data_IF_955317855271
#
_entry.id   IF_955317855271
#
_cell.length_a   1.000
_cell.length_b   1.000
_cell.length_c   1.000
_cell.angle_alpha   90.00
_cell.angle_beta   90.00
_cell.angle_gamma   90.00
#
_symmetry.space_group_name_H-M   'P 1'
#
loop_
_entity.id
_entity.type
_entity.pdbx_description
1 polymer ?
#
# COMPACT_ATOMS: atom_id res chain seq x y z
N UNK A 1 24.37 -9.01 1.70
CA UNK A 1 23.58 -9.48 3.34
C UNK A 1 22.91 -8.61 3.70
N UNK A 2 21.88 -9.19 4.48
CA UNK A 2 20.42 -8.38 4.73
C UNK A 2 20.90 -7.72 5.88
N UNK A 3 20.67 -6.35 5.82
CA UNK A 3 20.86 -5.47 6.82
C UNK A 3 19.92 -5.67 8.03
N UNK A 4 20.27 -6.23 9.06
CA UNK A 4 19.78 -5.88 10.48
C UNK A 4 18.78 -4.81 10.94
N UNK A 5 20.15 -3.81 10.51
CA UNK A 5 20.00 -2.44 11.28
C UNK A 5 19.12 -1.62 10.60
N UNK A 6 18.67 -2.44 9.66
CA UNK A 6 17.11 -1.44 9.16
C UNK A 6 15.72 -2.11 9.41
N UNK A 7 15.59 -2.87 10.02
CA UNK A 7 14.69 -3.63 10.80
C UNK A 7 14.49 -2.33 11.90
N UNK A 8 16.12 -2.15 12.81
CA UNK A 8 15.86 -1.16 13.94
C UNK A 8 15.41 0.33 13.63
N UNK A 9 15.86 0.59 12.41
CA UNK A 9 15.55 1.92 12.31
C UNK A 9 14.39 1.95 12.02
N UNK A 10 13.44 1.09 10.96
CA UNK A 10 11.78 1.34 10.82
C UNK A 10 11.10 1.14 12.40
N UNK A 11 11.49 0.53 13.13
CA UNK A 11 10.88 0.48 14.65
C UNK A 11 11.16 1.51 15.41
N UNK A 12 12.27 2.79 15.31
CA UNK A 12 12.48 3.59 15.58
C UNK A 12 11.65 4.79 15.14
N UNK A 13 11.41 4.38 14.38
CA UNK A 13 9.93 5.62 13.77
C UNK A 13 8.86 5.48 14.61
N UNK A 14 8.45 4.24 15.70
CA UNK A 14 7.50 4.23 16.23
C UNK A 14 8.34 4.39 17.86
N UNK A 15 9.21 3.79 17.99
CA UNK A 15 10.14 3.62 19.41
C UNK A 15 10.52 4.91 19.72
N UNK A 16 11.01 5.73 18.85
CA UNK A 16 11.68 6.97 19.30
C UNK A 16 11.31 7.90 18.16
N UNK A 17 10.28 9.06 18.00
CA UNK A 17 9.58 9.45 16.66
C UNK A 17 10.29 10.67 16.64
N UNK A 18 10.77 11.21 18.03
CA UNK A 18 11.21 12.22 17.87
C UNK A 18 12.99 12.30 17.62
N UNK A 19 13.57 11.62 17.55
CA UNK A 19 14.83 11.58 17.38
C UNK A 19 15.33 10.49 16.28
N UNK A 20 14.82 9.95 16.10
CA UNK A 20 15.10 8.47 14.93
C UNK A 20 14.99 9.41 13.66
N UNK A 21 16.18 8.48 12.57
CA UNK A 21 16.63 9.09 11.63
C UNK A 21 15.37 8.63 10.45
N UNK A 22 15.22 10.14 9.83
CA UNK A 22 13.97 9.71 8.33
C UNK A 22 14.48 8.57 7.64
N UNK A 23 13.56 8.13 6.64
CA UNK A 23 14.28 6.96 6.04
C UNK A 23 13.79 7.49 4.41
N UNK A 24 15.09 6.98 3.75
CA UNK A 24 15.18 7.41 2.34
C UNK A 24 15.22 6.21 1.16
N UNK A 25 14.47 5.77 0.55
CA UNK A 25 14.29 5.17 -0.47
C UNK A 25 14.34 5.67 -1.36
N UNK A 26 14.80 5.04 -3.12
CA UNK A 26 14.98 5.65 -4.21
C UNK A 26 14.65 4.23 -5.34
N UNK A 27 13.41 4.33 -5.52
CA UNK A 27 13.18 3.36 -6.62
C UNK A 27 14.04 2.93 -7.79
N UNK A 28 14.42 1.75 -8.18
CA UNK A 28 15.30 1.11 -8.75
C UNK A 28 14.63 -0.33 -9.31
N UNK A 29 15.26 -0.71 -10.00
CA UNK A 29 14.95 -2.26 -10.30
C UNK A 29 15.71 -2.48 -11.25
N UNK A 30 15.65 -3.82 -11.10
CA UNK A 30 16.43 -5.19 -11.68
C UNK A 30 16.27 -5.27 -13.29
N UNK A 31 17.32 -5.98 -13.90
CA UNK A 31 16.24 -6.48 -15.39
C UNK A 31 15.46 -7.19 -15.63
N UNK A 32 14.77 -6.46 -16.61
CA UNK A 32 13.50 -7.39 -16.50
C UNK A 32 13.64 -8.63 -17.32
N UNK A 33 13.42 -9.82 -16.56
CA UNK A 33 13.37 -11.13 -17.23
C UNK A 33 12.44 -11.82 -17.70
N UNK A 34 11.43 -11.53 -16.73
CA UNK A 34 9.91 -11.79 -17.06
C UNK A 34 8.88 -10.77 -17.67
N UNK A 35 8.29 -10.86 -18.61
CA UNK A 35 6.51 -10.16 -18.14
C UNK A 35 5.75 -10.75 -17.10
N UNK A 36 4.90 -9.94 -17.30
CA UNK A 36 4.02 -9.38 -16.19
C UNK A 36 3.28 -10.84 -16.28
N UNK A 37 3.07 -11.49 -17.54
CA UNK A 37 2.13 -12.52 -17.81
C UNK A 37 2.62 -14.09 -17.28
N UNK A 38 4.30 -14.04 -17.36
CA UNK A 38 4.67 -14.89 -17.19
C UNK A 38 5.04 -15.17 -15.41
N UNK A 39 5.12 -14.01 -14.99
CA UNK A 39 5.55 -14.18 -13.47
C UNK A 39 3.90 -14.45 -13.22
N UNK A 40 2.61 -13.87 -13.34
CA UNK A 40 1.37 -14.64 -12.58
C UNK A 40 1.73 -15.95 -13.21
N UNK A 41 1.51 -16.63 -14.34
CA UNK A 41 1.52 -18.04 -14.31
C UNK A 41 2.77 -18.61 -13.64
N UNK A 42 3.77 -18.06 -13.02
CA UNK A 42 4.59 -19.31 -12.59
C UNK A 42 5.13 -18.44 -11.10
N UNK A 43 5.44 -19.08 -9.82
CA UNK A 43 5.58 -18.83 -8.62
C UNK A 43 7.03 -19.05 -8.44
N UNK A 44 7.79 -19.67 -9.42
CA UNK A 44 9.36 -19.51 -9.22
C UNK A 44 9.65 -18.03 -10.34
N UNK A 45 9.36 -17.79 -11.51
CA UNK A 45 9.57 -16.72 -12.16
C UNK A 45 9.34 -15.23 -11.74
N UNK A 46 7.80 -15.14 -10.56
CA UNK A 46 7.42 -14.30 -10.34
C UNK A 46 8.64 -13.96 -9.06
N UNK A 47 8.97 -14.77 -8.37
CA UNK A 47 10.04 -14.81 -7.29
C UNK A 47 11.56 -14.23 -7.70
N UNK A 48 12.06 -14.61 -8.31
CA UNK A 48 13.00 -14.86 -9.36
C UNK A 48 13.50 -12.90 -9.87
N UNK A 49 12.17 -13.00 -10.91
CA UNK A 49 12.01 -11.53 -10.67
C UNK A 49 12.35 -10.64 -9.59
N UNK A 50 11.34 -10.45 -8.83
CA UNK A 50 11.18 -9.92 -7.17
C UNK A 50 12.81 -10.07 -6.69
N UNK A 51 13.58 -11.32 -6.92
CA UNK A 51 14.81 -11.24 -6.24
C UNK A 51 15.88 -10.31 -7.07
N UNK A 52 15.87 -10.73 -8.53
CA UNK A 52 16.68 -9.12 -9.55
C UNK A 52 16.50 -7.78 -8.99
N UNK A 53 15.26 -7.26 -8.56
CA UNK A 53 14.50 -5.94 -8.03
C UNK A 53 15.32 -5.79 -6.65
N UNK A 54 15.06 -6.68 -5.66
CA UNK A 54 15.74 -7.02 -4.28
C UNK A 54 17.53 -6.48 -4.58
N UNK A 55 18.10 -6.97 -5.60
CA UNK A 55 19.36 -6.73 -5.55
C UNK A 55 19.69 -5.84 -6.28
N UNK A 56 19.02 -4.93 -7.22
CA UNK A 56 19.75 -3.50 -7.70
C UNK A 56 19.47 -2.17 -6.34
N UNK A 57 18.26 -2.87 -5.17
CA UNK A 57 18.67 -2.08 -3.85
C UNK A 57 19.51 -2.31 -2.86
N UNK A 58 20.09 -3.34 -2.91
CA UNK A 58 21.34 -4.36 -2.04
C UNK A 58 21.98 -3.51 -3.04
N UNK A 59 22.13 -3.41 -3.76
CA UNK A 59 23.11 -2.89 -4.61
C UNK A 59 23.74 -1.37 -4.44
N UNK A 60 22.29 -0.22 -4.33
CA UNK A 60 22.39 0.86 -3.84
C UNK A 60 22.44 1.33 -2.36
N UNK A 61 22.33 0.50 -1.70
CA UNK A 61 21.99 0.78 0.23
C UNK A 61 21.67 1.58 0.15
N UNK A 62 20.19 1.75 -0.42
CA UNK A 62 18.86 2.67 0.54
C UNK A 62 18.55 1.90 1.46
N UNK A 63 17.81 2.79 2.17
CA UNK A 63 16.61 2.03 3.64
C UNK A 63 15.72 0.95 3.05
N UNK A 64 15.73 -0.05 1.54
CA UNK A 64 14.53 -0.14 1.52
C UNK A 64 14.47 -1.89 2.20
N UNK A 65 13.90 -2.43 2.36
CA UNK A 65 14.13 -3.70 2.76
C UNK A 65 13.03 -4.78 1.51
N UNK A 66 13.75 -5.36 1.18
CA UNK A 66 13.62 -6.61 0.45
C UNK A 66 12.51 -7.94 0.72
N UNK A 67 11.23 -7.53 0.55
CA UNK A 67 10.38 -8.94 0.44
C UNK A 67 9.49 -8.94 -1.07
N UNK A 68 8.69 -9.88 -0.74
CA UNK A 68 8.69 -10.59 -2.03
C UNK A 68 7.19 -10.64 -2.00
N UNK A 69 6.06 -10.64 -2.64
CA UNK A 69 5.00 -10.55 -2.84
C UNK A 69 4.00 -10.98 -3.95
N UNK A 70 2.77 -11.97 -3.16
CA UNK A 70 2.28 -12.53 -4.37
C UNK A 70 1.20 -11.45 -4.71
N UNK A 71 1.80 -10.63 -6.08
CA UNK A 71 1.42 -9.61 -6.67
C UNK A 71 0.51 -10.04 -7.73
N UNK A 72 -0.60 -9.59 -7.19
CA UNK A 72 -2.04 -9.80 -8.42
C UNK A 72 -3.00 -8.90 -8.84
N UNK A 73 -2.12 -7.70 -8.48
CA UNK A 73 -3.07 -6.19 -8.96
C UNK A 73 -3.62 -6.15 -7.80
N UNK A 74 -5.00 -4.85 -7.70
CA UNK A 74 -5.41 -4.01 -7.02
C UNK A 74 -7.04 -4.98 -6.83
N UNK A 75 -7.03 -6.17 -8.34
CA UNK A 75 -8.81 -6.49 -8.23
C UNK A 75 -8.69 -7.50 -7.32
N UNK A 76 -8.22 -7.78 -6.27
CA UNK A 76 -7.94 -9.01 -5.74
C UNK A 76 -9.89 -9.25 -4.96
N UNK A 77 -9.71 -8.42 -4.27
CA UNK A 77 -11.03 -8.48 -3.14
C UNK A 77 -12.01 -8.16 -4.38
N UNK A 78 -12.73 -7.89 -5.36
CA UNK A 78 -13.32 -7.04 -6.09
C UNK A 78 -13.69 -8.47 -6.97
N UNK A 79 -12.95 -9.87 -7.50
CA UNK A 79 -12.48 -11.00 -7.85
C UNK A 79 -13.33 -12.12 -7.24
N UNK A 80 -12.51 -11.82 -5.66
CA UNK A 80 -13.63 -13.05 -4.57
C UNK A 80 -14.79 -12.48 -5.08
N UNK A 81 -15.61 -11.48 -5.06
CA UNK A 81 -17.05 -11.21 -5.08
C UNK A 81 -17.76 -11.68 -6.47
N UNK A 82 -16.89 -11.96 -7.73
CA UNK A 82 -17.21 -12.15 -8.88
C UNK A 82 -17.37 -11.28 -10.25
N UNK A 83 -15.83 -10.37 -9.31
CA UNK A 83 -15.86 -9.74 -10.81
C UNK A 83 -14.75 -9.83 -11.77
N UNK A 84 -15.45 -10.30 -12.55
CA UNK A 84 -14.35 -10.80 -14.16
C UNK A 84 -12.71 -9.98 -13.80
N UNK A 85 -11.78 -10.99 -14.05
CA UNK A 85 -10.70 -10.20 -13.83
C UNK A 85 -9.68 -10.69 -15.37
N UNK A 86 -9.40 -9.64 -16.44
CA UNK A 86 -8.81 -9.33 -17.42
C UNK A 86 -7.21 -9.31 -17.31
N UNK A 87 -6.13 -10.40 -17.85
CA UNK A 87 -4.84 -9.29 -17.65
C UNK A 87 -5.18 -8.50 -18.61
N UNK A 88 -4.11 -7.58 -18.63
CA UNK A 88 -3.52 -6.58 -19.02
C UNK A 88 -2.48 -6.64 -19.98
N UNK A 89 -2.50 -6.12 -20.57
CA UNK A 89 -0.71 -6.17 -22.07
C UNK A 89 0.09 -5.40 -21.02
N UNK A 90 1.04 -5.94 -20.65
CA UNK A 90 2.45 -5.32 -19.86
C UNK A 90 1.89 -4.86 -18.59
N UNK A 91 0.65 -5.32 -17.97
CA UNK A 91 0.54 -4.40 -16.73
C UNK A 91 -0.27 -5.68 -15.87
N UNK A 92 -0.76 -5.53 -14.61
CA UNK A 92 -1.16 -5.93 -13.57
C UNK A 92 -2.87 -6.39 -14.00
N UNK A 93 -3.12 -7.68 -13.14
CA UNK A 93 -4.76 -7.99 -13.91
C UNK A 93 -5.74 -6.74 -13.26
N UNK A 94 -7.10 -6.09 -13.64
CA UNK A 94 -7.51 -5.30 -13.15
C UNK A 94 -8.86 -6.13 -13.88
N UNK A 95 -10.13 -5.61 -12.76
CA UNK A 95 -11.41 -5.81 -13.16
C UNK A 95 -11.86 -5.24 -14.58
N UNK A 96 -12.64 -6.44 -15.25
CA UNK A 96 -12.90 -5.71 -16.87
C UNK A 96 -14.64 -4.95 -16.58
N UNK A 97 -15.48 -5.30 -15.77
CA UNK A 97 -17.09 -5.06 -15.73
C UNK A 97 -17.36 -5.17 -13.74
N UNK A 98 -18.22 -4.17 -13.74
CA UNK A 98 -18.80 -4.10 -12.08
C UNK A 98 -20.08 -5.63 -12.82
N UNK A 99 -20.45 -5.71 -11.20
CA UNK A 99 -21.16 -6.91 -11.16
C UNK A 99 -22.51 -6.50 -10.31
N UNK A 100 -22.77 -5.26 -9.91
CA UNK A 100 -23.99 -5.02 -9.08
C UNK A 100 -24.67 -4.09 -10.11
N UNK A 101 -25.36 -4.29 -10.75
CA UNK A 101 -26.33 -3.14 -11.64
C UNK A 101 -26.67 -2.65 -11.07
N UNK A 102 -27.67 -3.06 -9.86
CA UNK A 102 -28.36 -1.94 -8.79
C UNK A 102 -28.11 -2.50 -7.38
N UNK A 103 -27.78 -1.13 -6.97
CA UNK A 103 -27.31 -1.23 -5.37
C UNK A 103 -28.78 -2.31 -4.51
N UNK A 104 -29.49 -2.19 -4.78
CA UNK A 104 -30.24 -3.32 -4.15
C UNK A 104 -30.49 -4.74 -4.47
N UNK A 105 -29.77 -5.13 -5.12
CA UNK A 105 -28.68 -6.31 -5.31
C UNK A 105 -27.98 -6.85 -4.48
N UNK A 106 -27.68 -6.00 -3.47
CA UNK A 106 -26.04 -5.70 -2.47
C UNK A 106 -27.05 -6.84 -1.44
N UNK A 107 -28.50 -6.98 -1.63
CA UNK A 107 -28.95 -7.87 -0.34
C UNK A 107 -28.73 -9.62 -0.68
N UNK A 108 -28.62 -9.85 -2.10
CA UNK A 108 -28.69 -11.00 -2.64
C UNK A 108 -27.34 -11.34 -2.90
N UNK A 109 -26.16 -10.28 -2.93
CA UNK A 109 -24.28 -10.34 -2.83
C UNK A 109 -23.63 -11.79 -2.11
N UNK A 110 -23.25 -12.63 -2.22
CA UNK A 110 -23.05 -13.22 -1.26
C UNK A 110 -21.77 -13.18 -0.95
N UNK A 111 -21.30 -13.62 0.66
CA UNK A 111 -19.69 -13.72 1.22
C UNK A 111 -19.23 -14.45 0.43
N UNK A 112 -17.49 -13.37 0.06
CA UNK A 112 -16.93 -14.88 -0.93
C UNK A 112 -16.43 -15.52 0.33
N UNK A 113 -15.34 -17.04 -0.20
CA UNK A 113 -14.57 -17.73 0.56
C UNK A 113 -13.30 -17.67 0.28
N UNK A 114 -12.19 -18.02 0.71
CA UNK A 114 -10.86 -18.61 0.02
C UNK A 114 -10.74 -18.89 -1.17
N UNK A 115 -11.91 -20.03 -1.55
CA UNK A 115 -11.91 -20.92 -2.96
C UNK A 115 -12.55 -19.58 -3.76
N UNK A 116 -12.98 -18.71 -3.72
CA UNK A 116 -13.45 -17.58 -5.03
C UNK A 116 -12.38 -16.95 -5.46
N UNK A 117 -12.39 -16.05 -6.57
CA UNK A 117 -11.89 -15.57 -7.41
C UNK A 117 -10.62 -15.94 -7.24
N UNK A 118 -9.30 -15.05 -6.74
CA UNK A 118 -7.75 -15.01 -7.19
C UNK A 118 -7.13 -16.36 -5.96
N UNK A 119 -7.72 -16.22 -4.93
CA UNK A 119 -7.61 -16.56 -3.99
C UNK A 119 -6.52 -17.88 -3.40
N UNK A 120 -6.69 -18.93 -4.09
CA UNK A 120 -6.02 -20.21 -3.94
C UNK A 120 -4.61 -20.04 -4.76
N UNK A 121 -4.76 -19.64 -5.92
CA UNK A 121 -3.38 -18.52 -6.57
C UNK A 121 -2.63 -17.91 -5.98
N UNK A 122 -3.03 -17.07 -4.68
CA UNK A 122 -2.09 -16.23 -4.21
C UNK A 122 -1.78 -16.71 -3.13
N UNK A 123 -2.60 -17.77 -2.57
CA UNK A 123 -1.46 -18.41 -1.46
C UNK A 123 -0.95 -19.63 -1.94
N UNK A 124 -1.30 -19.97 -3.61
CA UNK A 124 -0.23 -20.91 -3.61
C UNK A 124 1.24 -20.53 -3.74
N UNK A 125 1.40 -19.32 -4.46
CA UNK A 125 2.76 -18.28 -4.58
C UNK A 125 3.14 -17.76 -3.07
N UNK A 126 2.48 -17.35 -2.08
CA UNK A 126 3.00 -16.95 -0.44
C UNK A 126 3.55 -18.24 -0.38
N UNK A 127 2.77 -19.42 -0.22
CA UNK A 127 3.97 -20.79 -0.28
C UNK A 127 4.76 -21.21 -0.56
N UNK A 128 5.01 -21.07 -2.13
CA UNK A 128 5.90 -21.18 -2.50
C UNK A 128 7.00 -20.55 -2.54
N UNK A 129 6.72 -18.87 -2.16
CA UNK A 129 7.92 -17.56 -1.65
C UNK A 129 8.08 -18.58 -0.14
N UNK A 130 7.57 -18.66 0.78
CA UNK A 130 7.83 -18.65 1.71
C UNK A 130 8.95 -19.75 2.05
N UNK A 131 8.68 -21.11 1.34
CA UNK A 131 8.90 -22.88 1.49
C UNK A 131 10.71 -22.39 0.39
N UNK A 132 10.70 -21.38 -0.67
CA UNK A 132 11.66 -21.28 -1.78
C UNK A 132 12.83 -20.01 -1.48
N UNK A 133 12.49 -18.83 -0.73
CA UNK A 133 12.93 -18.01 -0.59
C UNK A 133 14.33 -17.94 0.07
N UNK A 134 15.17 -17.46 -0.26
CA UNK A 134 16.53 -17.17 0.35
C UNK A 134 16.07 -16.55 1.67
N UNK A 135 16.77 -16.60 2.66
CA UNK A 135 17.24 -16.22 4.12
C UNK A 135 17.17 -14.84 4.46
N UNK A 136 17.85 -13.92 3.62
CA UNK A 136 18.00 -12.89 3.42
C UNK A 136 16.48 -11.77 2.94
N UNK A 137 15.65 -12.55 2.41
CA UNK A 137 14.30 -11.57 1.53
C UNK A 137 13.45 -12.02 2.41
N UNK A 138 12.07 -11.56 3.10
CA UNK A 138 10.85 -11.26 3.69
C UNK A 138 9.94 -11.97 2.79
N UNK A 139 8.79 -12.26 3.20
CA UNK A 139 7.40 -12.17 2.63
C UNK A 139 6.33 -11.08 2.98
N UNK A 140 6.03 -10.61 2.08
CA UNK A 140 5.12 -9.35 2.35
C UNK A 140 3.73 -10.15 1.98
N UNK A 141 2.58 -9.58 3.04
CA UNK A 141 0.78 -10.12 2.46
C UNK A 141 0.60 -9.01 0.93
N UNK A 142 0.04 -9.73 0.31
CA UNK A 142 -0.45 -9.16 -0.74
C UNK A 142 -1.15 -7.87 -0.81
N UNK A 143 -1.59 -7.45 -1.97
CA UNK A 143 -2.30 -5.94 -2.01
C UNK A 143 -3.61 -5.85 -1.40
N UNK A 144 -4.03 -4.91 0.02
CA UNK A 144 -4.95 -5.06 0.13
C UNK A 144 -5.66 -3.83 0.14
N UNK A 145 -6.95 -3.60 -1.17
CA UNK A 145 -7.33 -2.60 -1.30
C UNK A 145 -8.48 -2.29 -0.50
N UNK A 146 -8.99 -0.47 0.36
CA UNK A 146 -9.84 -1.03 1.22
C UNK A 146 -11.86 -1.13 0.36
N UNK A 147 -12.38 -1.04 1.50
CA UNK A 147 -13.79 -1.57 0.82
C UNK A 147 -14.49 0.15 0.03
N UNK A 148 -14.26 0.48 -0.02
CA UNK A 148 -14.58 1.47 -0.94
C UNK A 148 -13.71 1.70 -2.27
N UNK A 149 -12.47 1.25 -2.45
CA UNK A 149 -11.95 0.93 -3.73
C UNK A 149 -13.01 -0.40 -4.36
N UNK A 150 -12.41 -1.41 -3.42
CA UNK A 150 -13.49 -2.51 -3.90
C UNK A 150 -15.20 -2.47 -4.33
N UNK A 151 -15.50 -1.41 -3.20
CA UNK A 151 -17.12 -1.27 -3.49
C UNK A 151 -17.20 -0.51 -5.51
N UNK A 152 -16.21 0.30 -5.25
CA UNK A 152 -16.18 0.70 -6.81
C UNK A 152 -15.88 0.03 -7.94
N UNK A 153 -15.00 -1.29 -7.68
CA UNK A 153 -14.70 -2.11 -8.62
C UNK A 153 -15.87 -2.93 -8.63
N UNK A 154 -16.80 -3.13 -8.07
CA UNK A 154 -18.31 -3.65 -8.11
C UNK A 154 -19.22 -3.25 -8.62
N UNK A 155 -19.31 -1.96 -8.06
CA UNK A 155 -20.68 -1.71 -8.55
C UNK A 155 -20.13 -0.51 -9.61
N UNK A 156 -19.15 -0.42 -9.60
CA UNK A 156 -18.94 1.22 -10.81
C UNK A 156 -18.76 2.53 -10.42
N UNK A 157 -19.30 3.34 -10.83
CA UNK A 157 -19.56 4.89 -10.45
C UNK A 157 -20.37 5.30 -10.31
N UNK A 158 -21.73 4.46 -10.58
CA UNK A 158 -22.80 4.50 -9.72
C UNK A 158 -22.61 4.68 -8.41
N UNK A 159 -21.60 4.15 -7.73
CA UNK A 159 -21.62 3.87 -6.38
C UNK A 159 -21.35 5.46 -5.75
N UNK A 160 -21.44 6.39 -6.18
CA UNK A 160 -21.08 8.10 -5.59
C UNK A 160 -22.54 8.62 -6.04
N UNK A 161 -23.36 8.06 -6.83
CA UNK A 161 -24.88 7.97 -6.78
C UNK A 161 -25.56 7.27 -5.46
N UNK A 162 -25.07 6.09 -5.08
CA UNK A 162 -25.61 5.32 -4.20
C UNK A 162 -25.59 6.39 -2.56
N UNK A 163 -24.28 6.63 -2.40
CA UNK A 163 -24.33 7.65 -1.43
C UNK A 163 -25.52 8.27 -0.86
N UNK A 164 -26.22 8.99 -2.04
CA UNK A 164 -27.36 9.69 -1.84
C UNK A 164 -28.62 9.19 -1.89
N UNK A 165 -29.25 8.47 -2.98
CA UNK A 165 -30.27 8.04 -3.66
C UNK A 165 -30.23 6.46 -2.94
N UNK A 166 -29.49 5.82 -2.05
CA UNK A 166 -29.72 4.34 -1.33
C UNK A 166 -28.44 4.31 -0.12
N UNK A 167 -28.17 5.33 0.80
CA UNK A 167 -27.31 4.82 1.59
C UNK A 167 -27.15 4.23 2.45
N UNK A 168 -28.14 3.10 2.73
CA UNK A 168 -28.97 2.04 3.80
C UNK A 168 -27.68 0.81 3.05
N UNK A 169 -28.25 0.55 1.38
CA UNK A 169 -27.37 -0.10 0.91
C UNK A 169 -26.17 -0.31 0.55
N UNK A 170 -25.41 1.26 0.33
CA UNK A 170 -23.58 1.47 0.42
C UNK A 170 -23.59 1.25 1.49
N UNK A 171 -23.87 0.97 2.67
CA UNK A 171 -23.01 0.82 4.27
C UNK A 171 -23.18 -0.92 4.15
N UNK A 172 -24.58 -2.02 3.75
CA UNK A 172 -24.52 -3.19 3.47
C UNK A 172 -23.18 -3.59 2.94
N UNK A 173 -22.94 -2.54 1.79
CA UNK A 173 -22.09 -3.00 0.52
C UNK A 173 -20.40 -3.05 1.39
N UNK A 174 -20.20 -2.10 1.67
CA UNK A 174 -19.06 -1.66 2.64
C UNK A 174 -18.85 -2.51 3.53
N UNK A 175 -19.70 -2.63 4.25
CA UNK A 175 -19.51 -3.69 5.37
C UNK A 175 -19.95 -5.15 4.83
N UNK A 176 -20.19 -5.84 4.01
CA UNK A 176 -19.52 -7.03 3.50
C UNK A 176 -18.68 -7.33 2.74
N UNK A 177 -17.92 -6.01 2.08
CA UNK A 177 -16.33 -5.89 1.96
C UNK A 177 -15.37 -6.13 3.02
N UNK A 178 -15.57 -4.95 3.96
CA UNK A 178 -14.90 -5.29 5.11
C UNK A 178 -14.91 -6.19 5.75
N UNK A 179 -15.92 -6.89 6.49
CA UNK A 179 -16.00 -8.33 6.72
C UNK A 179 -15.53 -9.46 5.78
N UNK A 180 -14.77 -9.20 4.46
CA UNK A 180 -14.31 -9.68 3.97
C UNK A 180 -13.22 -10.16 3.69
N UNK A 181 -12.77 -8.54 3.56
CA UNK A 181 -11.35 -8.17 3.69
C UNK A 181 -10.68 -8.89 5.13
N UNK A 182 -11.37 -8.61 6.19
CA UNK A 182 -10.69 -9.37 7.80
C UNK A 182 -10.53 -10.57 7.35
N UNK A 183 -11.20 -11.18 6.62
CA UNK A 183 -11.43 -12.78 6.77
C UNK A 183 -9.82 -12.79 6.03
N UNK A 184 -9.75 -12.35 4.94
CA UNK A 184 -9.15 -12.41 3.57
C UNK A 184 -7.97 -12.29 4.28
N UNK A 185 -7.38 -11.06 4.48
CA UNK A 185 -6.03 -10.96 5.00
C UNK A 185 -5.19 -12.11 6.05
N UNK A 186 -6.40 -12.14 7.20
CA UNK A 186 -5.95 -13.24 8.60
C UNK A 186 -5.67 -14.39 7.32
N UNK A 187 -6.50 -15.20 6.75
CA UNK A 187 -5.80 -16.83 6.03
C UNK A 187 -4.65 -16.07 4.99
N UNK A 188 -4.47 -14.84 4.22
CA UNK A 188 -3.48 -14.82 3.35
C UNK A 188 -2.30 -14.70 4.42
N UNK A 189 -1.99 -14.01 5.46
CA UNK A 189 -0.97 -14.19 6.41
C UNK A 189 -0.88 -14.97 7.31
N UNK A 190 -1.18 -16.42 7.03
CA UNK A 190 -1.08 -17.73 7.64
C UNK A 190 0.19 -18.22 6.96
N UNK A 191 0.17 -18.15 5.44
CA UNK A 191 1.55 -18.74 5.60
C UNK A 191 2.87 -17.84 5.64
N UNK A 192 2.54 -16.70 6.02
CA UNK A 192 3.99 -15.45 5.76
C UNK A 192 4.40 -15.79 7.62
N UNK A 193 3.33 -14.98 8.36
CA UNK A 193 3.82 -14.46 9.98
C UNK A 193 2.37 -15.05 10.62
N UNK A 194 2.79 -15.56 11.84
CA UNK A 194 1.42 -15.24 12.97
C UNK A 194 1.42 -13.89 13.74
N UNK A 195 2.97 -12.72 13.40
CA UNK A 195 2.79 -11.57 14.01
C UNK A 195 1.61 -10.60 13.85
N UNK A 196 1.34 -10.18 14.85
CA UNK A 196 0.43 -9.07 14.97
C UNK A 196 0.86 -7.66 15.22
N UNK A 197 2.21 -7.50 15.40
CA UNK A 197 2.84 -5.80 15.86
C UNK A 197 3.44 -5.65 14.65
N UNK A 198 4.38 -6.25 14.36
CA UNK A 198 5.23 -5.76 13.11
C UNK A 198 4.83 -6.85 11.58
N UNK A 199 4.85 -5.90 10.69
CA UNK A 199 4.75 -6.77 9.40
C UNK A 199 5.69 -6.42 8.50
N UNK A 200 5.79 -7.19 6.86
CA UNK A 200 6.54 -6.43 5.97
C UNK A 200 5.48 -5.79 5.08
N UNK A 201 5.70 -4.96 4.32
CA UNK A 201 4.85 -4.37 3.25
C UNK A 201 5.58 -3.07 2.34
N UNK A 202 5.60 -3.00 1.20
CA UNK A 202 6.16 -1.58 0.42
C UNK A 202 7.44 -1.38 0.81
N UNK A 203 8.45 -2.13 0.79
CA UNK A 203 9.66 -1.93 1.17
C UNK A 203 9.91 -1.53 2.62
N UNK A 204 9.44 -1.69 3.24
CA UNK A 204 9.74 -1.14 4.84
C UNK A 204 8.92 -2.63 6.10
N UNK A 205 8.80 -2.33 7.45
CA UNK A 205 8.80 -3.04 8.38
C UNK A 205 7.88 -2.15 9.10
N UNK A 206 6.66 -2.22 9.25
CA UNK A 206 5.69 -1.47 9.96
C UNK A 206 4.74 -1.94 11.05
N UNK A 207 4.93 -1.16 12.02
CA UNK A 207 3.70 -1.41 13.27
C UNK A 207 2.70 -1.53 12.94
N UNK A 208 2.07 -2.98 13.69
CA UNK A 208 0.48 -3.35 13.15
C UNK A 208 0.42 -4.20 12.36
N UNK A 209 -0.71 -4.85 11.75
CA UNK A 209 -0.65 -6.26 11.28
C UNK A 209 -0.99 -6.66 9.83
N UNK A 210 -1.79 -4.92 8.75
CA UNK A 210 -1.92 -4.90 7.47
C UNK A 210 -1.55 -3.60 6.93
N UNK A 211 -2.22 -3.41 5.40
CA UNK A 211 -1.74 -1.82 5.44
C UNK A 211 -3.65 -2.10 4.50
N UNK A 212 -4.13 -0.71 4.50
CA UNK A 212 -5.04 -0.97 2.94
C UNK A 212 -5.09 -0.02 1.96
N UNK A 213 -5.95 0.27 1.11
CA UNK A 213 -5.11 1.12 -0.09
C UNK A 213 -6.34 1.74 -0.90
N UNK A 214 -6.58 3.18 0.36
CA UNK A 214 -7.66 3.69 -1.07
C UNK A 214 -7.41 4.56 -2.09
N UNK A 215 -7.29 4.03 -3.36
CA UNK A 215 -6.48 4.39 -4.01
C UNK A 215 -7.70 5.66 -4.69
N UNK A 216 -9.36 5.19 -4.68
CA UNK A 216 -10.36 6.07 -5.60
C UNK A 216 -11.08 6.96 -4.20
N UNK A 217 -9.76 7.48 -3.44
CA UNK A 217 -10.30 8.41 -2.55
C UNK A 217 -10.96 9.69 -3.09
N UNK A 218 -9.89 10.26 -3.82
CA UNK A 218 -10.42 11.97 -4.46
C UNK A 218 -11.81 11.67 -5.50
N UNK A 219 -12.65 10.39 -5.56
CA UNK A 219 -13.82 10.78 -6.07
C UNK A 219 -14.89 10.87 -5.29
N UNK A 220 -14.74 10.76 -4.24
CA UNK A 220 -15.53 11.71 -2.89
C UNK A 220 -15.25 12.85 -2.08
N UNK A 221 -16.48 13.82 -1.79
CA UNK A 221 -15.80 14.80 -0.64
C UNK A 221 -15.68 14.30 0.32
N UNK A 222 -14.88 15.42 1.05
CA UNK A 222 -14.97 15.00 2.40
C UNK A 222 -16.11 14.42 3.84
N UNK A 223 -17.02 14.73 3.95
CA UNK A 223 -18.14 14.52 4.06
C UNK A 223 -18.33 12.85 3.82
N UNK A 224 -18.44 12.73 2.47
CA UNK A 224 -18.50 11.05 2.15
C UNK A 224 -17.56 10.32 3.08
N UNK A 225 -16.28 11.02 2.73
CA UNK A 225 -15.39 9.77 3.38
C UNK A 225 -15.52 10.03 5.31
N UNK A 226 -15.92 10.53 5.45
CA UNK A 226 -16.43 10.74 6.75
C UNK A 226 -17.81 10.35 7.42
N UNK A 227 -18.54 9.89 6.35
CA UNK A 227 -19.75 9.73 6.61
C UNK A 227 -20.02 7.94 6.61
N UNK A 228 -19.46 7.79 5.44
CA UNK A 228 -19.18 5.77 4.77
C UNK A 228 -17.71 5.31 5.41
N UNK A 229 -16.57 6.36 4.56
CA UNK A 229 -15.41 5.29 4.86
C UNK A 229 -14.84 5.42 5.88
N UNK A 230 -14.31 6.22 6.68
CA UNK A 230 -13.55 6.54 7.73
C UNK A 230 -13.78 5.53 8.91
N UNK A 231 -15.04 5.02 9.06
CA UNK A 231 -15.81 3.79 10.13
C UNK A 231 -15.34 2.28 9.85
N UNK A 232 -14.95 2.45 7.95
CA UNK A 232 -14.60 1.07 7.59
C UNK A 232 -12.89 1.05 7.30
N UNK A 233 -12.61 2.50 7.37
CA UNK A 233 -11.00 2.06 7.82
C UNK A 233 -10.56 1.88 9.09
N UNK A 234 -10.99 2.49 9.51
CA UNK A 234 -11.16 2.52 11.27
C UNK A 234 -11.24 0.95 11.98
N UNK A 235 -12.57 0.27 11.60
CA UNK A 235 -12.85 -0.84 11.56
C UNK A 235 -12.10 -1.77 10.98
N UNK A 236 -11.39 -2.06 10.29
CA UNK A 236 -10.44 -3.01 9.76
C UNK A 236 -9.05 -2.91 10.75
N UNK A 237 -8.28 -1.69 10.69
CA UNK A 237 -7.21 -1.44 11.64
C UNK A 237 -7.39 -1.93 12.76
N UNK A 238 -8.41 -1.54 13.60
CA UNK A 238 -8.55 -1.97 15.12
C UNK A 238 -8.82 -3.31 15.25
N UNK A 239 -9.77 -4.21 14.54
CA UNK A 239 -10.33 -5.76 14.38
C UNK A 239 -8.69 -6.21 14.06
N UNK A 240 -7.23 -5.81 13.46
CA UNK A 240 -5.81 -6.29 12.79
C UNK A 240 -5.32 -5.53 15.06
N UNK A 241 -5.28 -4.78 15.51
CA UNK A 241 -4.55 -4.43 16.22
C UNK A 241 -3.57 -3.05 15.68
N UNK A 242 -3.43 -2.53 14.56
CA UNK A 242 -3.30 -1.29 13.90
C UNK A 242 -2.65 -1.60 11.99
N UNK A 243 -2.17 -1.10 11.96
CA UNK A 243 -1.59 -0.87 10.29
C UNK A 243 -1.87 0.27 9.62
N UNK A 244 -1.63 0.59 8.46
CA UNK A 244 -0.90 1.54 7.54
C UNK A 244 -2.35 1.74 6.59
N UNK A 245 -2.27 2.99 6.34
CA UNK A 245 -3.35 3.89 5.21
C UNK A 245 -2.60 4.01 4.27
N UNK A 246 -3.01 4.19 3.10
CA UNK A 246 -2.24 4.22 1.33
C UNK A 246 -3.80 4.86 1.12
N UNK A 247 -3.15 6.21 0.61
CA UNK A 247 -4.14 7.48 0.02
C UNK A 247 -3.04 7.53 -1.57
N UNK A 248 -3.80 7.55 -2.50
CA UNK A 248 -2.90 7.91 -3.91
C UNK A 248 -3.83 9.46 -4.36
N UNK A 249 -3.33 10.11 -4.95
CA UNK A 249 -3.79 11.10 -5.68
C UNK A 249 -3.79 12.40 -4.95
N UNK A 250 -4.69 13.53 -5.06
CA UNK A 250 -5.09 14.89 -3.93
C UNK A 250 -6.06 15.19 -3.64
N UNK A 251 -5.68 14.93 -1.50
CA UNK A 251 -6.81 14.62 -0.91
C UNK A 251 -6.76 15.72 0.42
N UNK A 252 -6.49 16.85 -0.14
CA UNK A 252 -5.79 17.71 1.32
C UNK A 252 -6.69 17.98 2.21
N UNK A 253 -8.18 18.16 2.32
CA UNK A 253 -8.87 18.25 2.86
C UNK A 253 -9.31 17.12 3.84
N UNK A 254 -8.99 15.97 3.57
CA UNK A 254 -9.18 14.62 4.09
C UNK A 254 -8.65 14.22 5.23
N UNK A 255 -7.43 15.12 5.32
CA UNK A 255 -6.29 14.56 6.44
C UNK A 255 -6.63 15.30 8.04
N UNK A 256 -7.48 15.55 8.52
CA UNK A 256 -8.34 15.73 9.52
C UNK A 256 -8.72 14.42 9.79
N UNK A 257 -9.69 13.56 9.01
CA UNK A 257 -10.56 12.32 9.30
C UNK A 257 -9.38 11.30 9.06
N UNK A 258 -8.51 11.45 8.15
CA UNK A 258 -7.70 10.25 8.51
C UNK A 258 -6.55 10.20 9.04
N UNK A 259 -6.27 11.48 10.04
CA UNK A 259 -5.17 11.55 11.14
C UNK A 259 -6.35 11.05 12.78
N UNK A 260 -7.23 11.54 12.61
CA UNK A 260 -8.29 10.87 13.27
C UNK A 260 -8.63 9.11 14.09
N UNK A 261 -8.00 8.62 13.06
CA UNK A 261 -8.08 7.31 12.54
C UNK A 261 -7.45 6.68 13.77
N UNK A 262 -7.59 6.13 15.19
CA UNK A 262 -6.30 5.82 16.12
C UNK A 262 -5.73 4.69 15.86
N UNK A 263 -6.09 3.61 15.26
CA UNK A 263 -5.32 2.74 14.60
C UNK A 263 -4.56 2.30 13.58
N UNK A 264 -4.47 3.57 13.13
CA UNK A 264 -3.20 4.27 12.10
C UNK A 264 -2.31 4.48 12.56
N UNK A 265 -0.92 3.53 12.15
CA UNK A 265 0.47 3.71 12.54
C UNK A 265 0.88 4.29 11.45
N UNK A 266 0.57 4.21 10.82
CA UNK A 266 1.45 4.98 9.38
C UNK A 266 0.27 5.55 8.00
N UNK A 267 0.11 6.71 7.41
CA UNK A 267 -0.07 7.06 6.70
C UNK A 267 1.20 7.44 5.36
N UNK A 268 0.70 6.75 4.44
CA UNK A 268 1.21 6.74 3.23
C UNK A 268 0.60 8.29 2.20
N UNK A 269 1.31 8.87 1.86
CA UNK A 269 0.76 10.10 1.21
C UNK A 269 1.66 10.85 -0.30
N UNK A 270 0.80 10.64 -1.46
CA UNK A 270 1.18 10.45 -2.44
C UNK A 270 1.94 12.21 -2.71
N UNK A 271 3.26 12.26 -2.21
CA UNK A 271 4.35 13.24 -2.72
C UNK A 271 4.19 14.45 -3.62
N UNK A 272 3.27 13.62 -4.96
CA UNK A 272 3.51 14.84 -5.90
C UNK A 272 2.30 16.02 -5.49
N UNK A 273 1.22 15.45 -5.10
CA UNK A 273 -0.06 16.39 -4.53
C UNK A 273 0.40 17.30 -3.30
N UNK A 274 0.75 16.27 -2.32
CA UNK A 274 1.31 16.65 -0.93
C UNK A 274 2.68 17.30 -0.71
N UNK A 275 2.90 18.32 0.15
CA UNK A 275 3.85 19.29 0.46
C UNK A 275 4.50 18.63 1.59
N UNK A 276 5.70 18.02 2.15
CA UNK A 276 6.31 16.91 2.98
C UNK A 276 6.16 18.05 4.58
N UNK A 277 6.28 19.17 4.25
CA UNK A 277 6.40 20.15 5.58
C UNK A 277 5.02 20.58 6.19
N UNK A 278 4.20 20.62 5.35
CA UNK A 278 2.59 20.82 5.32
C UNK A 278 1.91 19.62 6.08
N UNK A 279 1.58 18.75 5.56
CA UNK A 279 1.55 17.39 6.19
C UNK A 279 2.04 17.10 7.45
N UNK A 280 3.43 17.13 7.45
CA UNK A 280 4.91 17.25 8.92
C UNK A 280 3.60 17.88 9.94
N UNK A 281 3.57 18.92 9.51
CA UNK A 281 2.68 20.10 10.69
C UNK A 281 1.34 19.33 11.43
N UNK A 282 0.65 18.95 10.58
CA UNK A 282 -0.08 18.68 10.99
C UNK A 282 -0.71 17.20 11.28
N UNK A 283 0.01 16.35 11.41
CA UNK A 283 0.24 15.32 11.58
C UNK A 283 0.62 14.41 13.04
N UNK A 284 -0.24 13.58 13.87
CA UNK A 284 -0.18 13.49 14.87
C UNK A 284 1.11 12.71 14.82
N UNK A 285 2.34 12.98 16.25
CA UNK A 285 3.62 12.86 16.38
C UNK A 285 3.73 11.06 16.57
N UNK A 286 2.85 10.68 17.21
CA UNK A 286 3.02 8.90 17.11
C UNK A 286 2.84 7.92 15.30
N UNK A 287 2.06 8.69 14.60
CA UNK A 287 1.60 8.64 12.92
C UNK A 287 3.08 8.57 12.41
N UNK A 288 3.55 7.62 12.29
CA UNK A 288 4.61 7.51 11.28
C UNK A 288 4.19 8.34 10.19
N UNK A 289 5.01 8.80 8.55
CA UNK A 289 4.51 9.27 7.40
C UNK A 289 5.23 8.31 6.30
N UNK A 290 4.87 8.15 5.36
CA UNK A 290 5.67 7.60 4.17
C UNK A 290 5.01 8.64 2.98
N UNK A 291 6.02 9.49 2.52
CA UNK A 291 6.02 10.30 1.12
C UNK A 291 6.39 9.39 0.18
N UNK A 292 5.27 9.17 -0.91
CA UNK A 292 6.08 8.08 -2.36
C UNK A 292 5.23 8.95 -3.30
N UNK A 293 6.55 8.85 -4.16
CA UNK A 293 5.87 9.55 -5.65
C UNK A 293 5.56 9.22 -6.64
N UNK A 294 4.69 8.73 -6.42
CA UNK A 294 3.52 7.73 -7.95
C UNK A 294 3.67 8.01 -9.67
N UNK A 295 4.29 9.55 -9.62
CA UNK A 295 3.86 9.66 -10.62
C UNK A 295 5.26 9.29 -11.51
N UNK A 296 4.71 8.80 -12.76
CA UNK A 296 5.66 7.96 -14.32
C UNK A 296 5.95 9.33 -15.28
N UNK A 297 6.14 10.37 -14.96
CA UNK A 297 6.20 11.53 -16.56
C UNK A 297 7.21 12.53 -16.04
N UNK A 298 7.32 12.83 -14.56
CA UNK A 298 7.92 14.23 -14.52
C UNK A 298 9.38 14.03 -13.72
N UNK A 299 9.49 12.84 -12.93
CA UNK A 299 10.36 12.66 -11.90
C UNK A 299 10.07 13.62 -10.66
N UNK A 300 10.63 13.60 -9.18
CA UNK A 300 10.35 14.35 -7.96
C UNK A 300 10.51 15.72 -8.27
N UNK A 301 10.68 16.30 -9.10
CA UNK A 301 11.06 17.86 -9.06
C UNK A 301 11.02 18.78 -8.16
N UNK A 302 9.19 18.60 -8.38
CA UNK A 302 8.60 20.22 -7.50
C UNK A 302 9.16 19.54 -5.89
N UNK A 303 8.50 18.52 -5.73
CA UNK A 303 8.54 18.36 -3.70
C UNK A 303 9.73 18.26 -3.44
N UNK A 304 11.07 17.61 -4.45
CA UNK A 304 12.06 17.66 -3.60
C UNK A 304 13.08 19.43 -3.96
N UNK A 305 12.90 19.81 -4.91
CA UNK A 305 13.23 21.28 -5.12
C UNK A 305 13.15 22.20 -3.37
N UNK A 306 11.77 21.97 -3.00
CA UNK A 306 11.04 22.43 -2.17
C UNK A 306 11.86 22.14 -0.65
N UNK A 307 11.90 20.73 -0.89
CA UNK A 307 12.85 19.75 0.27
C UNK A 307 14.17 20.46 0.69
N UNK A 308 14.82 20.60 -0.26
CA UNK A 308 15.99 20.76 -0.59
C UNK A 308 16.14 22.79 -0.04
N UNK A 309 15.53 23.28 -0.79
CA UNK A 309 15.21 24.79 -0.07
C UNK A 309 14.99 24.85 1.39
N UNK A 310 14.08 23.80 1.98
CA UNK A 310 13.76 24.51 2.96
C UNK A 310 14.26 23.67 4.39
N UNK A 311 14.64 22.66 3.99
CA UNK A 311 15.83 21.69 4.67
C UNK A 311 14.53 21.01 5.43
N UNK A 312 15.12 19.51 6.68
CA UNK A 312 13.83 18.96 7.05
C UNK A 312 12.74 19.55 7.32
N UNK A 313 11.78 18.45 7.16
CA UNK A 313 11.16 18.42 8.31
C UNK A 313 11.31 18.61 10.10
N UNK A 314 10.29 19.07 10.60
CA UNK A 314 9.77 18.92 12.30
C UNK A 314 10.12 17.56 12.95
N UNK A 315 9.45 16.72 11.80
CA UNK A 315 8.54 15.61 11.97
C UNK A 315 9.82 14.25 12.01
N UNK A 316 10.50 13.81 12.43
CA UNK A 316 11.75 13.01 12.31
C UNK A 316 10.90 11.67 11.66
N UNK A 317 10.03 10.67 12.27
CA UNK A 317 8.96 9.62 11.99
C UNK A 317 8.58 9.40 10.08
N UNK A 318 9.39 9.75 9.66
CA UNK A 318 9.05 9.81 8.50
C UNK A 318 10.16 9.00 7.02
N UNK A 319 9.59 8.59 6.15
CA UNK A 319 10.12 7.70 4.98
C UNK A 319 9.93 8.64 3.44
N UNK A 320 10.93 8.86 2.93
CA UNK A 320 10.92 9.09 1.52
C UNK A 320 11.08 8.65 0.48
N UNK A 321 10.45 8.86 -0.15
CA UNK A 321 10.47 7.23 -1.62
C UNK A 321 10.78 8.12 -2.79
N UNK A 322 11.92 8.00 -3.38
CA UNK A 322 12.17 8.58 -4.55
C UNK A 322 12.38 8.16 -5.76
N UNK A 323 12.72 8.38 -6.75
CA UNK A 323 11.72 7.94 -8.08
C UNK A 323 13.58 8.15 -8.89
N UNK A 324 14.27 7.34 -8.76
CA UNK A 324 15.24 8.01 -10.00
C UNK A 324 15.26 7.98 -11.55
N UNK A 325 16.03 8.92 -12.03
CA UNK A 325 16.17 8.99 -13.04
C UNK A 325 17.70 8.23 -14.06
N UNK A 326 17.42 7.13 -14.67
CA UNK A 326 18.75 7.03 -15.53
C UNK A 326 19.57 5.94 -14.91
N UNK A 327 21.15 6.19 -14.43
CA UNK A 327 21.70 4.86 -13.89
C UNK A 327 21.52 4.57 -12.31
N UNK A 328 22.22 3.61 -12.04
CA UNK A 328 22.84 3.21 -10.85
C UNK A 328 23.58 4.32 -10.09
N UNK A 329 24.21 4.91 -10.85
CA UNK A 329 24.75 5.92 -10.20
C UNK A 329 24.19 7.28 -10.16
N UNK A 330 22.92 7.52 -11.08
CA UNK A 330 21.82 8.36 -10.55
C UNK A 330 20.99 8.54 -9.11
N UNK A 331 20.66 7.27 -9.22
CA UNK A 331 20.09 6.29 -7.82
C UNK A 331 20.68 6.60 -6.82
N UNK A 332 22.08 6.80 -6.80
CA UNK A 332 22.84 6.57 -5.27
C UNK A 332 23.50 7.84 -5.38
N UNK A 333 23.32 9.01 -6.40
CA UNK A 333 23.15 10.58 -6.16
C UNK A 333 22.20 11.24 -5.58
N UNK A 334 20.96 10.51 -6.13
CA UNK A 334 19.54 11.01 -5.43
C UNK A 334 18.92 11.04 -3.97
N UNK A 335 19.94 9.64 -3.66
CA UNK A 335 20.03 9.02 -2.39
C UNK A 335 20.75 9.76 -1.21
N UNK A 336 21.85 9.88 -1.50
CA UNK A 336 23.00 10.98 -0.68
C UNK A 336 22.48 12.05 -0.94
N UNK A 337 21.64 13.06 -1.85
CA UNK A 337 21.38 13.99 -1.55
C UNK A 337 20.07 14.47 -0.90
N UNK A 338 19.18 12.95 -0.94
CA UNK A 338 18.09 12.99 0.31
C UNK A 338 18.61 12.90 1.50
N UNK A 339 19.92 12.24 1.88
CA UNK A 339 19.74 11.84 3.23
C UNK A 339 20.44 12.86 3.74
N UNK A 340 21.16 13.82 2.92
CA UNK A 340 21.84 15.31 3.46
C UNK A 340 20.83 16.36 3.67
N UNK A 341 19.79 16.48 2.87
CA UNK A 341 18.66 17.35 2.87
C UNK A 341 18.05 16.60 3.88
N UNK A 342 17.74 15.86 4.36
CA UNK A 342 17.13 15.51 6.09
C UNK A 342 17.86 14.93 6.97
N UNK A 343 18.86 15.90 7.18
CA UNK A 343 20.05 15.91 8.22
C UNK A 343 20.22 14.12 8.61
N UNK A 344 20.52 13.65 7.88
CA UNK A 344 20.88 12.56 8.10
C UNK A 344 21.85 11.71 7.19
#
# INVERSE_FOLDING_TARGET
MYRKDLEQKFKDLYLDPEHCEPLVQVRVWGPRKYSIAEQLASPEKAMEQQLLDAQAHIELGDDWIPALRANFGTAQIAASFGCEVKEMDGSWPACKSHILDDIEDVHFLKTPTMKDGMNEKVLEFEEYFMKNKPSWIQVQHPDVQSAFNSAHLIRGNDIIYDFFDSPDETRILLDKITDFMLTWIKEMKKPITDDTEWFYDSAGLWKGAARTSNCSLQLLSPDLYHDFIKEQDERFLKELGGGRLHYCGEYPDFFKDIFDIKYATNVEVDSQFHHIHDVCEIAPKEVSLSFIDWSNTRGNAAWLDRLLEQGPPKKRNILIQAKAQGSMDDAKRLYEKLKKALGC
#
